data_IF_372201847612
#
_entry.id   IF_372201847612
#
_cell.length_a   1.000
_cell.length_b   1.000
_cell.length_c   1.000
_cell.angle_alpha   90.00
_cell.angle_beta   90.00
_cell.angle_gamma   90.00
#
_symmetry.space_group_name_H-M   'P 1'
#
loop_
_entity.id
_entity.type
_entity.pdbx_description
1 polymer ?
#
# COMPACT_ATOMS: atom_id res chain seq x y z
N UNK A 1 -2.65 37.52 36.01
CA UNK A 1 -1.91 36.37 37.24
C UNK A 1 -1.04 35.95 35.36
N UNK A 2 0.11 35.26 35.65
CA UNK A 2 0.99 35.03 34.48
C UNK A 2 1.22 33.83 34.70
N UNK A 3 0.66 32.87 33.52
CA UNK A 3 0.83 31.41 33.26
C UNK A 3 2.77 30.75 33.28
N UNK A 4 2.82 30.11 34.53
CA UNK A 4 4.42 29.76 34.41
C UNK A 4 4.66 29.12 33.41
N UNK A 5 5.30 29.65 32.39
CA UNK A 5 5.40 28.33 31.96
C UNK A 5 6.64 27.44 32.33
N UNK A 6 6.05 26.03 32.37
CA UNK A 6 7.86 25.04 33.28
C UNK A 6 8.31 24.81 31.57
N UNK A 7 9.38 25.26 31.80
CA UNK A 7 10.35 24.72 31.12
C UNK A 7 11.04 23.15 31.82
N UNK A 8 10.67 22.32 31.27
CA UNK A 8 11.53 20.92 31.28
C UNK A 8 12.69 21.02 31.05
N UNK A 9 13.43 21.09 31.92
CA UNK A 9 15.16 20.61 31.42
C UNK A 9 14.93 19.04 31.27
N UNK A 10 15.17 18.79 30.02
CA UNK A 10 15.52 17.73 29.97
C UNK A 10 17.24 17.41 30.39
N UNK A 11 16.78 16.12 30.92
CA UNK A 11 18.70 15.65 31.11
C UNK A 11 18.78 14.89 30.71
N UNK A 12 20.37 14.73 30.51
CA UNK A 12 21.06 13.65 30.30
C UNK A 12 21.55 12.80 31.13
N UNK A 13 21.28 11.79 30.97
CA UNK A 13 20.94 10.56 31.75
C UNK A 13 22.78 10.02 32.30
N UNK A 14 22.73 9.57 33.25
CA UNK A 14 24.04 9.24 33.93
C UNK A 14 24.50 7.92 33.20
N UNK A 15 23.67 6.59 33.14
CA UNK A 15 24.33 5.76 32.32
C UNK A 15 24.00 5.65 30.91
N UNK A 16 24.94 5.07 29.86
CA UNK A 16 24.49 5.18 28.50
C UNK A 16 23.63 4.05 28.40
N UNK A 17 22.85 4.55 27.24
CA UNK A 17 21.42 3.17 27.03
C UNK A 17 22.51 2.37 25.73
N UNK A 18 21.83 0.44 26.26
CA UNK A 18 22.12 -0.27 25.98
C UNK A 18 20.96 -0.77 24.47
N UNK A 19 21.20 -0.56 23.13
CA UNK A 19 20.57 -0.86 22.12
C UNK A 19 20.70 -1.82 21.39
N UNK A 20 20.07 -2.62 21.11
CA UNK A 20 20.05 -3.86 20.40
C UNK A 20 18.75 -4.20 19.20
N UNK A 21 19.55 -4.14 17.97
CA UNK A 21 20.54 -3.62 17.58
C UNK A 21 21.19 -2.35 17.73
N UNK A 22 22.47 -1.97 17.62
CA UNK A 22 22.75 -0.77 17.57
C UNK A 22 22.99 0.13 16.62
N UNK A 23 22.41 -0.45 15.59
CA UNK A 23 22.54 0.21 14.06
C UNK A 23 21.41 -0.16 13.36
N UNK A 24 20.80 0.24 12.16
CA UNK A 24 19.58 -0.11 11.19
C UNK A 24 19.21 0.65 10.44
N UNK A 25 18.96 -0.03 9.15
CA UNK A 25 18.58 0.82 8.03
C UNK A 25 17.57 2.07 8.45
N UNK A 26 17.41 2.92 7.28
CA UNK A 26 16.68 4.36 7.16
C UNK A 26 15.32 4.04 7.01
N UNK A 27 15.03 2.64 6.22
CA UNK A 27 13.70 2.28 6.14
C UNK A 27 12.77 2.10 6.78
N UNK A 28 13.28 1.79 8.21
CA UNK A 28 12.88 1.61 9.36
C UNK A 28 11.90 -0.10 9.76
N UNK A 29 10.99 -0.10 10.29
CA UNK A 29 9.89 -1.24 10.36
C UNK A 29 10.77 -2.50 10.85
N UNK A 30 11.63 -2.66 11.94
CA UNK A 30 12.22 -3.46 13.02
C UNK A 30 12.06 -3.32 14.31
N UNK A 31 12.59 -3.84 14.61
CA UNK A 31 13.08 -4.14 16.36
C UNK A 31 13.66 -3.25 17.18
N UNK A 32 13.74 -2.58 18.09
CA UNK A 32 15.66 -2.50 18.84
C UNK A 32 14.46 -2.62 19.86
N UNK A 33 15.83 -3.71 20.64
CA UNK A 33 15.53 -3.63 22.04
C UNK A 33 16.51 -2.28 23.06
N UNK A 34 15.85 -1.96 23.86
CA UNK A 34 16.09 -0.39 25.11
C UNK A 34 16.42 -1.29 26.25
N UNK A 35 17.90 -1.98 26.52
CA UNK A 35 18.18 -2.06 28.42
C UNK A 35 18.11 -0.95 29.04
N UNK A 36 17.04 -0.88 29.89
CA UNK A 36 16.63 -0.10 30.74
C UNK A 36 15.59 -0.39 31.86
N UNK A 37 15.82 0.33 33.26
CA UNK A 37 14.92 -0.24 34.47
C UNK A 37 13.82 1.55 34.60
N UNK A 38 14.35 2.03 33.37
CA UNK A 38 13.27 3.34 33.28
C UNK A 38 11.86 2.77 33.65
N UNK A 39 11.02 3.73 34.37
CA UNK A 39 9.02 3.62 34.05
C UNK A 39 8.96 4.27 32.48
N UNK A 40 9.22 3.91 31.20
CA UNK A 40 9.39 4.34 30.09
C UNK A 40 7.55 4.52 29.19
N UNK A 41 6.82 5.70 29.40
CA UNK A 41 5.45 5.92 28.40
C UNK A 41 5.34 5.59 26.92
N UNK A 42 6.77 6.13 26.71
CA UNK A 42 6.96 6.18 25.12
C UNK A 42 8.25 6.47 24.88
N UNK A 43 8.65 5.68 23.32
CA UNK A 43 10.11 6.15 23.15
C UNK A 43 10.08 6.77 21.53
N UNK A 44 10.36 7.99 21.30
CA UNK A 44 11.33 8.56 19.77
C UNK A 44 12.49 8.13 19.58
N UNK A 45 12.52 7.84 18.72
CA UNK A 45 13.79 7.91 17.88
C UNK A 45 14.12 8.48 16.67
N UNK A 46 15.15 9.27 16.53
CA UNK A 46 15.33 10.27 15.12
C UNK A 46 14.24 11.69 15.66
N UNK A 47 13.00 11.69 16.38
CA UNK A 47 12.00 12.39 16.95
C UNK A 47 10.65 11.84 15.89
N UNK A 48 11.03 10.54 15.53
CA UNK A 48 9.72 9.78 14.95
C UNK A 48 8.83 9.06 16.36
N UNK A 49 8.19 8.64 16.61
CA UNK A 49 7.44 8.51 17.24
C UNK A 49 7.73 6.45 17.39
N UNK A 50 7.53 5.86 18.14
CA UNK A 50 7.99 4.17 17.95
C UNK A 50 6.65 3.38 17.96
N UNK A 51 6.39 2.33 17.97
CA UNK A 51 5.11 1.75 17.89
C UNK A 51 5.78 0.35 18.69
N UNK A 52 4.36 -0.79 19.17
CA UNK A 52 4.38 -1.71 19.64
C UNK A 52 5.15 -2.10 20.71
N UNK A 53 5.05 -1.17 21.70
CA UNK A 53 5.67 -1.15 22.44
C UNK A 53 5.49 -1.77 23.53
N UNK A 54 6.85 -3.36 23.67
CA UNK A 54 6.49 -4.11 25.00
C UNK A 54 7.74 -4.45 25.97
N UNK A 55 7.26 -4.23 27.19
CA UNK A 55 7.83 -4.09 28.74
C UNK A 55 8.31 -5.56 29.39
N UNK A 56 9.51 -5.79 29.35
CA UNK A 56 10.27 -7.18 29.99
C UNK A 56 11.19 -6.26 31.17
N UNK A 57 11.37 -7.45 32.06
CA UNK A 57 12.14 -7.31 33.44
C UNK A 57 13.47 -6.77 32.78
N UNK A 58 13.72 -5.19 32.82
CA UNK A 58 15.22 -4.22 32.64
C UNK A 58 15.36 -4.25 31.08
N UNK A 59 14.34 -4.22 30.29
CA UNK A 59 14.32 -3.82 29.16
C UNK A 59 12.67 -3.69 27.95
N UNK A 60 13.11 -2.73 27.11
CA UNK A 60 11.79 -2.37 26.26
C UNK A 60 12.36 -2.87 24.67
N UNK A 61 11.28 -3.57 23.94
CA UNK A 61 11.44 -3.46 23.23
C UNK A 61 9.91 -2.65 22.39
N UNK A 62 10.70 -1.91 20.98
CA UNK A 62 9.83 -1.05 20.33
C UNK A 62 9.96 -0.87 19.02
N UNK A 63 9.08 -0.55 17.86
CA UNK A 63 9.26 -0.55 16.63
C UNK A 63 9.76 0.55 15.80
N UNK A 64 10.74 1.01 15.13
CA UNK A 64 11.13 2.19 15.06
C UNK A 64 10.76 2.16 13.30
N UNK A 65 9.90 3.72 13.18
CA UNK A 65 9.71 3.74 11.59
C UNK A 65 10.41 4.41 10.74
N UNK A 66 12.06 4.37 11.06
CA UNK A 66 12.93 4.52 10.08
C UNK A 66 13.43 6.51 10.48
N UNK A 67 14.24 6.72 9.43
CA UNK A 67 14.53 8.13 9.29
C UNK A 67 15.02 8.82 8.40
N UNK A 68 14.86 10.00 7.92
CA UNK A 68 15.14 10.80 6.94
C UNK A 68 16.88 10.99 6.81
N UNK A 69 17.57 10.75 7.65
CA UNK A 69 18.98 10.83 7.33
C UNK A 69 19.49 9.39 8.22
N UNK A 70 20.55 9.40 7.86
CA UNK A 70 21.81 8.43 7.83
C UNK A 70 22.51 9.29 9.34
N UNK A 71 23.34 8.26 10.03
CA UNK A 71 23.85 8.79 11.30
C UNK A 71 23.35 8.75 12.72
N UNK A 72 23.97 8.89 13.86
CA UNK A 72 23.73 8.61 15.13
C UNK A 72 22.05 9.36 14.84
N UNK A 73 21.24 8.34 15.80
CA UNK A 73 19.83 9.13 16.29
C UNK A 73 19.64 9.46 17.90
N UNK A 74 18.92 10.29 18.03
CA UNK A 74 18.52 10.72 18.97
C UNK A 74 17.51 9.42 19.49
N UNK A 75 17.40 9.68 20.75
CA UNK A 75 16.62 8.28 21.40
C UNK A 75 15.82 9.28 22.96
N UNK A 76 14.55 9.52 22.95
CA UNK A 76 14.35 9.99 23.89
C UNK A 76 13.13 9.12 24.51
N UNK A 77 13.37 8.61 25.92
CA UNK A 77 12.17 7.89 26.56
C UNK A 77 11.86 8.63 27.47
N UNK A 78 10.10 8.82 27.56
CA UNK A 78 9.27 10.02 28.38
C UNK A 78 9.03 8.83 29.36
N UNK A 79 9.25 9.83 30.80
CA UNK A 79 9.55 9.12 31.94
C UNK A 79 8.53 9.73 33.09
N UNK A 80 8.03 9.34 33.86
CA UNK A 80 6.98 10.22 35.25
C UNK A 80 8.16 11.90 35.86
N UNK A 81 9.57 11.17 35.63
CA UNK A 81 10.32 12.80 36.01
C UNK A 81 11.26 13.48 35.02
N UNK A 82 10.09 13.21 33.36
CA UNK A 82 11.02 13.97 32.34
C UNK A 82 11.36 13.09 31.15
N UNK A 83 11.54 13.44 30.30
CA UNK A 83 12.28 12.96 29.15
C UNK A 83 13.75 12.71 28.93
N UNK A 84 14.09 11.45 28.93
CA UNK A 84 15.60 10.85 29.01
C UNK A 84 16.00 11.14 27.26
N UNK A 85 17.50 11.76 27.36
CA UNK A 85 17.68 11.91 26.02
C UNK A 85 19.04 11.34 26.05
N UNK A 86 19.03 10.49 24.40
CA UNK A 86 20.51 9.68 24.62
C UNK A 86 20.54 9.84 22.94
N UNK A 87 22.10 10.57 22.64
CA UNK A 87 22.60 10.97 21.21
C UNK A 87 23.04 10.19 20.15
N UNK A 88 23.99 9.08 21.02
CA UNK A 88 25.08 8.34 20.45
C UNK A 88 24.80 6.80 21.07
N UNK A 89 23.05 6.57 21.49
CA UNK A 89 22.49 5.19 21.67
C UNK A 89 22.40 3.92 20.52
N UNK A 90 21.90 4.76 19.42
CA UNK A 90 21.99 3.95 17.53
C UNK A 90 21.79 4.88 16.99
N UNK A 91 22.36 4.45 15.64
CA UNK A 91 22.31 4.97 14.23
C UNK A 91 21.61 4.48 13.22
N UNK A 92 21.31 4.81 12.56
CA UNK A 92 20.80 4.94 10.95
C UNK A 92 21.82 4.77 9.80
N UNK A 93 21.67 3.34 8.95
CA UNK A 93 22.52 3.68 7.98
C UNK A 93 22.31 4.28 6.88
N UNK A 94 23.21 4.38 5.87
CA UNK A 94 23.02 4.90 4.87
C UNK A 94 22.54 3.72 4.06
N UNK A 95 21.32 4.36 2.80
CA UNK A 95 20.95 3.82 2.02
C UNK A 95 21.85 3.21 0.98
N UNK A 96 22.08 1.84 0.61
CA UNK A 96 22.32 0.65 0.27
C UNK A 96 23.46 1.13 -1.33
N UNK A 97 22.13 2.15 -1.56
CA UNK A 97 22.77 2.82 -3.62
C UNK A 97 22.35 4.20 -3.09
N UNK A 98 23.42 5.01 -4.10
CA UNK A 98 22.97 6.75 -3.93
C UNK A 98 22.05 7.16 -4.37
N UNK A 99 21.58 7.98 -4.33
CA UNK A 99 19.80 8.70 -4.67
C UNK A 99 19.01 8.10 -4.16
N UNK A 100 18.52 7.00 -3.28
CA UNK A 100 17.72 6.41 -2.53
C UNK A 100 17.50 7.05 -0.93
N UNK A 101 17.41 8.36 -1.04
CA UNK A 101 17.66 8.87 0.09
C UNK A 101 16.27 9.14 0.60
N UNK A 102 15.24 9.19 -0.44
CA UNK A 102 13.61 9.50 -0.40
C UNK A 102 12.97 8.96 -0.90
N UNK A 103 12.25 7.63 -1.11
CA UNK A 103 11.47 6.61 -2.09
C UNK A 103 9.55 7.62 -1.39
N UNK A 104 9.46 7.91 -2.62
CA UNK A 104 7.79 8.39 -2.37
C UNK A 104 7.18 7.47 -3.39
N UNK A 105 5.67 7.28 -2.72
CA UNK A 105 4.67 7.04 -3.80
C UNK A 105 3.37 7.10 -3.78
N UNK A 106 2.86 7.21 -5.03
CA UNK A 106 1.59 7.42 -5.00
C UNK A 106 0.66 6.33 -6.45
N UNK A 107 -0.53 6.25 -6.01
CA UNK A 107 -1.59 5.25 -7.01
C UNK A 107 -2.71 5.19 -6.03
N UNK A 108 -3.02 3.89 -6.16
CA UNK A 108 -4.28 3.08 -5.74
C UNK A 108 -4.17 2.26 -4.65
N UNK A 109 -4.81 1.14 -4.79
CA UNK A 109 -5.15 -0.03 -3.90
C UNK A 109 -3.78 -0.97 -4.24
N UNK A 110 -3.38 -1.08 -5.18
CA UNK A 110 -2.09 -1.85 -5.18
C UNK A 110 -0.68 -1.08 -4.49
N UNK A 111 -0.44 0.28 -5.24
CA UNK A 111 0.25 0.68 -4.32
C UNK A 111 0.23 0.90 -2.54
N UNK A 112 -0.76 1.01 -2.65
CA UNK A 112 -1.71 1.31 -0.83
C UNK A 112 -1.38 -0.09 -0.23
N UNK A 113 -0.82 -1.38 -1.09
CA UNK A 113 -1.22 -2.33 -0.17
C UNK A 113 -2.26 -3.11 0.77
N UNK A 114 -3.61 -2.69 -0.23
CA UNK A 114 -4.85 -3.31 -0.16
C UNK A 114 -4.82 -4.52 0.08
N UNK A 115 -5.31 -5.68 0.50
CA UNK A 115 -5.49 -7.29 0.45
C UNK A 115 -6.79 -7.35 1.11
N UNK A 116 -7.57 -8.14 0.20
CA UNK A 116 -8.91 -9.07 0.79
C UNK A 116 -9.65 -7.66 0.54
N UNK A 117 -9.63 -6.80 -0.06
CA UNK A 117 -10.36 -5.80 -0.09
C UNK A 117 -10.94 -4.62 0.47
N UNK A 118 -9.72 -4.73 1.65
CA UNK A 118 -9.29 -3.25 2.62
C UNK A 118 -7.93 -2.80 2.53
N UNK A 119 -7.67 -1.70 2.89
CA UNK A 119 -6.06 -1.57 3.72
C UNK A 119 -6.00 -2.10 4.94
N UNK A 120 -5.24 -2.41 5.30
CA UNK A 120 -4.36 -3.18 6.54
C UNK A 120 -3.33 -3.11 6.95
N UNK A 121 -2.89 -2.88 7.85
CA UNK A 121 -1.83 -2.78 8.44
C UNK A 121 -0.81 -3.73 7.70
N UNK A 122 -1.10 -4.85 7.71
CA UNK A 122 -0.07 -6.16 7.19
C UNK A 122 -0.22 -5.79 5.70
N UNK A 123 -1.30 -5.42 5.16
CA UNK A 123 -1.17 -4.89 3.81
C UNK A 123 -0.36 -3.86 3.50
N UNK A 124 -0.54 -2.39 4.06
CA UNK A 124 0.70 -1.72 3.80
C UNK A 124 2.21 -1.77 4.28
N UNK A 125 2.48 -3.00 5.17
CA UNK A 125 3.49 -3.62 5.08
C UNK A 125 4.31 -4.42 4.40
N UNK A 126 3.47 -4.86 3.36
CA UNK A 126 3.61 -5.81 2.33
C UNK A 126 3.46 -4.84 1.46
N UNK A 127 2.94 -3.67 0.85
CA UNK A 127 2.95 -2.84 0.12
C UNK A 127 4.49 -2.82 -1.09
N UNK A 128 4.24 -2.73 -2.77
CA UNK A 128 5.64 -3.00 -3.25
C UNK A 128 6.38 -1.96 -2.77
N UNK A 129 6.04 -0.91 -2.44
CA UNK A 129 6.98 0.58 -2.47
C UNK A 129 7.64 -0.08 -1.23
N UNK A 130 6.59 -0.41 0.01
CA UNK A 130 7.76 -1.05 1.43
C UNK A 130 8.64 -1.83 0.90
N UNK A 131 8.26 -2.81 -0.15
CA UNK A 131 9.00 -4.02 -0.22
C UNK A 131 10.62 -3.47 -0.84
N UNK A 132 10.15 -2.94 -1.80
CA UNK A 132 11.41 -1.96 -2.78
C UNK A 132 12.02 -1.31 -1.65
N UNK A 133 11.61 -0.40 -0.78
CA UNK A 133 12.36 0.44 0.48
C UNK A 133 13.15 -0.35 0.80
N UNK A 134 12.55 -1.48 1.63
CA UNK A 134 12.99 -2.57 2.47
C UNK A 134 14.98 -2.89 1.86
N UNK A 135 14.77 -3.44 0.61
CA UNK A 135 16.18 -3.86 -0.07
C UNK A 135 17.03 -2.62 -0.59
N UNK A 136 16.64 -1.42 -0.19
CA UNK A 136 17.68 -0.29 -0.46
C UNK A 136 17.93 0.67 0.61
N UNK A 137 16.93 0.00 1.39
CA UNK A 137 17.27 0.89 3.15
C UNK A 137 17.06 2.21 2.96
N UNK A 138 15.72 2.43 1.96
CA UNK A 138 15.40 3.83 1.59
C UNK A 138 14.31 4.26 2.87
N UNK A 139 14.12 5.78 3.09
CA UNK A 139 13.76 6.28 3.68
C UNK A 139 12.20 6.15 3.57
N UNK A 140 11.15 5.53 3.65
CA UNK A 140 9.89 5.67 3.39
C UNK A 140 8.86 4.68 4.23
N UNK A 141 8.18 6.06 5.42
CA UNK A 141 7.34 5.94 6.32
C UNK A 141 5.76 5.34 5.21
N UNK A 142 5.34 4.27 5.68
CA UNK A 142 3.67 3.94 5.44
C UNK A 142 2.88 4.62 6.41
N UNK A 143 1.71 5.18 6.05
CA UNK A 143 0.73 5.88 7.38
C UNK A 143 -0.15 4.56 7.97
N UNK A 144 0.46 3.70 8.91
CA UNK A 144 0.21 2.48 9.38
C UNK A 144 -1.08 2.22 9.99
N UNK A 145 -2.25 1.54 9.71
CA UNK A 145 -3.68 1.63 10.10
C UNK A 145 -3.65 0.81 11.09
N UNK A 146 -4.09 0.92 12.27
CA UNK A 146 -4.15 -0.02 13.57
C UNK A 146 -5.09 -0.98 13.36
N UNK A 147 -3.63 -2.03 13.96
CA UNK A 147 -4.34 -3.83 13.95
C UNK A 147 -5.83 -3.44 14.27
N UNK A 148 -6.69 -4.50 13.20
CA UNK A 148 -8.39 -5.21 13.57
C UNK A 148 -8.59 -3.65 13.27
N UNK A 149 -8.70 -2.57 12.46
CA UNK A 149 -9.51 -1.46 11.65
C UNK A 149 -10.36 -1.95 11.38
N UNK A 150 -9.97 -2.66 9.55
CA UNK A 150 -10.87 -3.74 8.80
C UNK A 150 -11.20 -4.89 9.23
N UNK A 151 -12.03 -4.93 8.90
CA UNK A 151 -12.47 -6.42 8.50
C UNK A 151 -11.89 -7.05 7.26
N UNK A 152 -10.78 -7.60 7.06
CA UNK A 152 -10.78 -8.57 5.58
C UNK A 152 -11.48 -9.37 5.21
N UNK A 153 -11.28 -9.67 3.56
CA UNK A 153 -12.09 -10.74 3.13
C UNK A 153 -11.27 -12.05 3.33
N UNK A 154 -11.59 -13.08 4.17
CA UNK A 154 -10.86 -14.23 4.90
C UNK A 154 -11.61 -15.37 4.25
N UNK A 155 -10.74 -16.32 4.29
CA UNK A 155 -11.25 -17.78 4.05
C UNK A 155 -12.62 -18.08 4.76
N UNK A 156 -13.10 -17.98 6.07
CA UNK A 156 -14.40 -17.82 6.81
C UNK A 156 -15.58 -17.24 6.19
N UNK A 157 -14.76 -15.90 5.35
CA UNK A 157 -15.96 -15.29 4.43
C UNK A 157 -16.30 -16.24 3.35
N UNK A 158 -15.63 -16.88 2.92
CA UNK A 158 -15.72 -17.39 1.26
C UNK A 158 -16.82 -18.38 1.42
N UNK A 159 -17.69 -18.33 0.06
CA UNK A 159 -19.23 -19.41 0.40
C UNK A 159 -18.34 -20.89 0.21
N UNK A 160 -19.53 -22.09 0.63
CA UNK A 160 -19.33 -23.21 0.77
C UNK A 160 -18.82 -23.91 -1.21
N UNK A 161 -18.16 -24.84 -1.11
CA UNK A 161 -18.46 -25.18 -2.83
C UNK A 161 -19.69 -25.92 -3.25
N UNK A 162 -19.36 -25.87 -4.35
CA UNK A 162 -18.35 -25.77 -5.70
C UNK A 162 -18.31 -24.25 -5.79
N UNK A 163 -19.30 -23.10 -5.36
CA UNK A 163 -18.91 -22.42 -6.56
C UNK A 163 -18.05 -20.67 -5.32
N UNK A 164 -17.99 -21.38 -4.18
CA UNK A 164 -16.78 -20.78 -3.07
C UNK A 164 -16.66 -19.28 -3.19
N UNK A 165 -18.09 -18.80 -3.45
CA UNK A 165 -18.28 -17.20 -3.62
C UNK A 165 -17.53 -16.28 -2.77
N UNK A 166 -16.92 -15.51 -3.81
CA UNK A 166 -16.13 -14.68 -2.74
C UNK A 166 -17.14 -13.33 -2.53
N UNK A 167 -17.09 -12.41 -1.30
CA UNK A 167 -18.08 -11.33 -1.43
C UNK A 167 -17.66 -10.55 -2.13
N UNK A 168 -18.94 -9.40 -2.18
CA UNK A 168 -18.56 -8.65 -3.27
C UNK A 168 -17.85 -7.68 -2.13
N UNK A 169 -16.87 -6.96 -2.47
CA UNK A 169 -16.01 -5.90 -1.87
C UNK A 169 -16.63 -4.54 -0.92
N UNK A 170 -17.48 -4.07 -1.79
CA UNK A 170 -18.64 -3.17 -1.83
C UNK A 170 -19.17 -3.61 -0.77
N UNK A 171 -20.06 -4.33 -0.89
CA UNK A 171 -21.03 -4.68 0.40
C UNK A 171 -19.86 -5.35 1.07
N UNK A 172 -19.07 -6.22 1.50
CA UNK A 172 -18.18 -6.36 2.88
C UNK A 172 -17.68 -4.75 3.39
N UNK A 173 -17.36 -3.87 2.65
CA UNK A 173 -16.95 -2.46 3.10
C UNK A 173 -18.19 -1.94 4.23
N UNK A 174 -19.46 -1.81 2.97
CA UNK A 174 -20.64 -1.32 3.98
C UNK A 174 -21.20 -2.18 4.82
N UNK A 175 -20.56 -3.44 5.13
CA UNK A 175 -21.82 -4.30 6.29
C UNK A 175 -20.38 -3.76 7.87
N UNK A 176 -19.08 -3.74 6.96
CA UNK A 176 -17.85 -3.27 8.22
C UNK A 176 -18.26 -2.14 8.85
N UNK A 177 -18.84 -1.05 7.90
CA UNK A 177 -18.60 0.47 8.34
C UNK A 177 -19.34 0.69 9.70
N UNK A 178 -19.84 0.62 10.37
CA UNK A 178 -20.26 0.92 11.39
C UNK A 178 -19.36 0.69 12.31
N UNK A 179 -18.61 -0.39 12.53
CA UNK A 179 -17.73 -1.39 13.42
C UNK A 179 -16.57 -0.32 12.93
N UNK A 180 -15.80 0.40 12.30
CA UNK A 180 -14.85 1.02 11.98
C UNK A 180 -15.16 2.02 12.35
N UNK A 181 -15.96 2.84 12.03
CA UNK A 181 -16.86 4.41 12.37
C UNK A 181 -16.71 4.21 14.27
N UNK A 182 -16.95 3.12 14.76
CA UNK A 182 -16.62 2.79 16.14
C UNK A 182 -15.96 3.13 17.10
N UNK A 183 -14.85 2.09 16.09
CA UNK A 183 -12.85 2.62 16.36
C UNK A 183 -12.81 3.65 16.21
N UNK A 184 -13.16 4.50 15.33
CA UNK A 184 -12.56 6.02 15.59
C UNK A 184 -13.22 7.05 15.82
N UNK A 185 -14.02 6.81 16.64
CA UNK A 185 -14.96 7.70 17.42
C UNK A 185 -14.38 8.76 18.48
N UNK A 186 -14.18 9.54 18.03
CA UNK A 186 -13.14 10.58 19.07
C UNK A 186 -14.48 10.82 20.32
N UNK A 187 -14.93 10.41 21.58
CA UNK A 187 -16.17 10.65 22.60
C UNK A 187 -15.65 11.73 23.07
N UNK A 188 -14.30 12.31 23.22
CA UNK A 188 -13.86 13.53 23.83
C UNK A 188 -14.14 14.88 22.82
N UNK A 189 -13.82 14.59 21.98
CA UNK A 189 -14.22 15.66 21.21
C UNK A 189 -15.55 15.59 20.34
N UNK A 190 -16.28 14.73 20.48
CA UNK A 190 -17.75 14.00 19.62
C UNK A 190 -17.61 14.24 18.11
N UNK A 191 -16.37 13.70 17.25
CA UNK A 191 -16.21 14.14 16.08
C UNK A 191 -15.74 12.20 15.86
N UNK A 192 -15.36 12.47 14.46
CA UNK A 192 -14.69 10.90 14.01
C UNK A 192 -13.55 11.58 13.93
N UNK A 193 -12.66 10.94 14.78
CA UNK A 193 -10.96 11.17 14.66
C UNK A 193 -10.05 10.01 13.76
N UNK A 194 -9.67 10.26 12.66
CA UNK A 194 -9.20 9.09 11.59
C UNK A 194 -7.33 9.12 12.28
N UNK A 195 -7.28 10.53 12.97
CA UNK A 195 -6.24 9.80 14.07
C UNK A 195 -5.76 8.68 14.86
N UNK A 196 -6.87 8.39 15.11
CA UNK A 196 -7.12 7.32 15.97
C UNK A 196 -6.82 5.76 14.75
N UNK A 197 -7.38 5.96 13.53
CA UNK A 197 -7.20 4.96 12.93
C UNK A 197 -5.64 4.79 12.51
N UNK A 198 -4.60 5.51 13.07
CA UNK A 198 -3.17 5.20 12.68
C UNK A 198 -2.31 4.94 13.64
N UNK A 199 -1.22 4.47 14.07
CA UNK A 199 -0.07 4.10 14.61
C UNK A 199 0.60 5.11 15.07
N UNK A 200 0.67 6.10 14.25
CA UNK A 200 1.38 7.06 14.17
C UNK A 200 0.64 8.75 13.30
N UNK A 201 -0.09 9.02 13.60
CA UNK A 201 -0.56 10.15 12.82
C UNK A 201 0.14 11.28 12.74
N UNK A 202 1.08 11.49 13.19
CA UNK A 202 1.96 12.72 13.33
C UNK A 202 3.06 12.06 12.18
N UNK A 203 2.71 11.19 12.06
CA UNK A 203 3.65 10.79 11.00
C UNK A 203 3.64 11.38 9.52
N UNK A 204 4.58 11.91 8.82
CA UNK A 204 4.52 12.14 7.11
C UNK A 204 4.12 11.12 6.47
N UNK A 205 3.43 10.59 5.93
CA UNK A 205 3.76 9.54 4.65
C UNK A 205 4.15 9.62 3.39
N UNK A 206 4.98 8.81 3.00
CA UNK A 206 5.64 8.80 1.85
C UNK A 206 4.93 7.55 0.90
N UNK A 207 4.16 6.41 1.51
CA UNK A 207 3.62 6.63 0.70
C UNK A 207 1.79 6.68 0.96
N UNK A 208 1.64 7.67 -0.07
CA UNK A 208 0.48 8.62 -0.29
C UNK A 208 -0.92 7.79 -1.11
N UNK A 209 -0.59 6.79 -1.86
CA UNK A 209 -1.89 6.11 -2.66
C UNK A 209 -2.96 5.64 -1.24
N UNK A 210 -4.09 5.62 -2.65
CA UNK A 210 -5.62 5.73 -1.79
C UNK A 210 -6.30 5.10 -2.72
N UNK A 211 -6.45 3.87 -1.94
CA UNK A 211 -7.67 2.71 -2.68
C UNK A 211 -8.56 3.45 -3.30
N UNK A 212 -8.75 2.83 -4.66
CA UNK A 212 -10.14 3.41 -5.62
C UNK A 212 -10.06 4.37 -6.22
N UNK A 213 -8.72 4.83 -6.08
CA UNK A 213 -8.16 6.26 -6.96
C UNK A 213 -7.83 5.96 -8.19
N UNK A 214 -8.37 7.22 -9.36
CA UNK A 214 -8.27 6.91 -10.60
C UNK A 214 -7.04 8.22 -10.20
N UNK A 215 -6.66 8.10 -11.92
CA UNK A 215 -5.39 8.94 -12.66
C UNK A 215 -6.18 10.34 -12.16
N UNK A 216 -7.52 10.46 -11.97
CA UNK A 216 -7.87 12.04 -11.88
C UNK A 216 -7.66 12.89 -10.24
N UNK A 217 -8.20 11.42 -9.93
CA UNK A 217 -7.69 11.57 -8.06
C UNK A 217 -6.49 12.03 -8.10
N UNK A 218 -5.33 11.20 -8.53
CA UNK A 218 -3.81 11.33 -7.89
C UNK A 218 -3.61 12.95 -8.65
N UNK A 219 -4.21 13.53 -9.72
CA UNK A 219 -4.11 14.67 -9.85
C UNK A 219 -4.18 15.75 -9.23
N UNK A 220 -5.99 15.45 -9.03
CA UNK A 220 -6.80 16.70 -8.37
C UNK A 220 -7.55 16.56 -6.94
N UNK A 221 -6.72 15.62 -6.59
CA UNK A 221 -7.54 14.71 -5.23
C UNK A 221 -8.96 14.13 -5.33
N UNK A 222 -9.19 13.88 -4.11
CA UNK A 222 -10.68 12.25 -4.29
C UNK A 222 -11.35 13.69 -4.69
N UNK A 223 -12.73 13.45 -5.51
CA UNK A 223 -13.86 13.95 -5.58
C UNK A 223 -14.55 14.57 -4.30
N UNK A 224 -15.08 15.39 -4.39
CA UNK A 224 -16.19 15.55 -3.20
C UNK A 224 -17.76 14.86 -2.98
N UNK A 225 -17.61 14.07 -3.92
CA UNK A 225 -18.78 13.96 -4.29
C UNK A 225 -18.60 12.06 -4.19
N UNK A 226 -17.63 11.82 -3.82
CA UNK A 226 -16.67 10.32 -3.90
C UNK A 226 -16.46 10.27 -2.06
N UNK A 227 -17.77 10.26 -1.46
CA UNK A 227 -17.32 9.91 0.52
C UNK A 227 -16.51 8.83 0.29
N UNK A 228 -16.63 7.18 -0.65
CA UNK A 228 -15.48 6.54 0.38
C UNK A 228 -13.84 6.45 -0.42
N UNK A 229 -14.13 7.49 -1.20
CA UNK A 229 -12.23 7.96 -1.26
C UNK A 229 -12.06 9.03 -0.19
N UNK A 230 -13.18 9.86 -0.09
CA UNK A 230 -12.61 11.16 0.96
C UNK A 230 -12.02 10.41 2.22
N UNK A 231 -13.02 9.54 2.95
CA UNK A 231 -13.27 8.76 4.00
C UNK A 231 -11.30 7.51 3.82
N UNK A 232 -11.11 6.99 2.67
CA UNK A 232 -9.57 6.48 2.90
C UNK A 232 -8.69 7.75 2.68
N UNK A 233 -8.99 8.79 1.71
CA UNK A 233 -7.55 9.71 1.94
C UNK A 233 -7.40 10.58 3.01
N UNK A 234 -8.57 10.56 3.91
CA UNK A 234 -8.18 11.35 5.47
C UNK A 234 -7.20 9.85 6.62
N UNK A 235 -7.54 8.82 6.22
CA UNK A 235 -7.00 7.99 6.74
C UNK A 235 -6.04 7.42 6.34
N UNK A 236 -5.29 8.06 5.09
CA UNK A 236 -4.23 7.70 4.05
C UNK A 236 -3.05 9.09 4.71
N UNK A 237 -3.32 9.65 4.35
CA UNK A 237 -2.92 11.60 4.32
C UNK A 237 -3.45 13.02 4.97
N UNK A 238 -4.87 12.82 5.27
CA UNK A 238 -4.96 13.74 6.60
C UNK A 238 -5.71 13.52 7.74
N UNK A 239 -5.00 12.64 8.44
CA UNK A 239 -5.43 12.24 9.69
C UNK A 239 -6.25 12.93 10.17
N UNK A 240 -6.39 14.32 10.93
CA UNK A 240 -6.90 15.38 11.46
C UNK A 240 -7.95 16.23 10.69
N UNK A 241 -8.72 15.90 9.44
CA UNK A 241 -9.77 16.47 8.90
C UNK A 241 -10.96 16.04 9.57
N UNK A 242 -11.90 16.32 9.67
CA UNK A 242 -13.46 15.92 9.50
C UNK A 242 -13.71 15.15 8.91
N UNK A 243 -14.85 13.99 8.87
CA UNK A 243 -16.20 13.05 8.10
C UNK A 243 -15.96 13.91 6.81
N UNK A 244 -16.54 15.49 7.20
CA UNK A 244 -17.53 15.92 6.49
C UNK A 244 -16.66 16.78 4.98
N UNK A 245 -15.36 16.93 6.13
CA UNK A 245 -14.49 17.83 5.50
C UNK A 245 -14.04 17.13 3.96
N UNK A 246 -13.66 18.02 3.32
CA UNK A 246 -13.05 17.96 1.99
C UNK A 246 -11.16 17.56 2.19
N UNK A 247 -11.12 16.86 1.51
CA UNK A 247 -9.21 16.35 1.91
C UNK A 247 -8.93 16.70 0.38
N UNK A 248 -8.70 18.50 0.47
CA UNK A 248 -7.94 19.98 -0.23
C UNK A 248 -6.77 18.73 -1.31
N UNK A 249 -5.72 18.27 -0.96
CA UNK A 249 -4.45 17.80 -1.51
C UNK A 249 -4.69 16.86 -1.91
N UNK A 250 -4.13 16.50 -3.13
CA UNK A 250 -3.96 15.58 -3.95
C UNK A 250 -2.61 14.71 -3.69
N UNK A 251 -2.88 13.44 -4.22
CA UNK A 251 -1.25 12.77 -4.29
C UNK A 251 -0.59 12.94 -4.57
N UNK A 252 -0.22 14.00 -5.87
CA UNK A 252 0.30 14.47 -6.35
C UNK A 252 1.23 15.64 -5.83
N UNK A 253 0.48 16.47 -5.11
CA UNK A 253 1.02 17.70 -4.55
C UNK A 253 1.57 17.48 -3.30
N UNK A 254 1.25 15.88 -2.56
CA UNK A 254 2.29 15.22 -2.10
C UNK A 254 3.23 15.43 -1.93
N UNK A 255 3.27 14.35 -3.31
CA UNK A 255 4.67 13.61 -3.28
C UNK A 255 5.61 14.76 -4.49
N UNK A 256 5.16 15.60 -4.60
CA UNK A 256 6.06 17.05 -5.06
C UNK A 256 6.75 17.64 -4.12
N UNK A 257 5.77 18.33 -2.96
CA UNK A 257 5.81 18.67 -1.48
C UNK A 257 7.14 17.62 -0.62
N UNK A 258 7.06 16.25 -0.77
CA UNK A 258 8.15 15.34 0.16
C UNK A 258 9.68 15.81 -0.97
N UNK A 259 9.63 16.56 -2.18
CA UNK A 259 11.44 16.69 -2.96
C UNK A 259 11.67 15.06 -3.06
N UNK A 260 11.34 14.14 -3.58
CA UNK A 260 11.74 12.55 -3.70
C UNK A 260 12.88 12.48 -4.39
N UNK A 261 13.80 11.50 -4.07
CA UNK A 261 14.62 11.28 -5.52
C UNK A 261 14.12 9.78 -6.32
N UNK A 262 13.39 9.14 -5.33
CA UNK A 262 12.59 8.30 -6.57
C UNK A 262 10.89 8.25 -6.04
N UNK A 263 10.07 8.08 -7.17
CA UNK A 263 8.83 8.15 -7.24
C UNK A 263 8.13 6.55 -7.79
N UNK A 264 7.62 5.89 -7.29
CA UNK A 264 6.64 4.89 -7.82
C UNK A 264 5.28 4.88 -7.63
N UNK A 265 4.46 3.86 -8.76
CA UNK A 265 3.38 3.87 -8.50
C UNK A 265 3.08 2.56 -9.32
N UNK A 266 2.78 1.77 -8.47
CA UNK A 266 2.72 0.14 -9.17
C UNK A 266 0.93 -0.01 -9.60
N UNK A 267 0.18 0.94 -9.27
CA UNK A 267 -0.98 0.70 -10.11
C UNK A 267 -1.63 2.20 -10.26
N UNK A 268 -1.27 3.28 -11.76
CA UNK A 268 -1.04 4.19 -11.56
C UNK A 268 -2.63 4.43 -12.28
N UNK A 269 -3.49 3.50 -12.88
CA UNK A 269 -5.05 3.68 -13.47
C UNK A 269 -5.55 2.31 -13.68
N UNK A 270 -5.46 1.75 -12.59
CA UNK A 270 -6.40 0.30 -12.64
C UNK A 270 -7.65 0.65 -12.68
N UNK A 271 -8.01 1.89 -11.63
CA UNK A 271 -9.70 1.84 -10.96
C UNK A 271 -10.25 3.02 -12.68
N UNK A 272 -9.36 2.92 -13.53
CA UNK A 272 -10.08 3.72 -14.64
C UNK A 272 -10.77 2.71 -15.47
N UNK A 273 -9.76 1.41 -15.44
CA UNK A 273 -10.10 0.30 -16.18
C UNK A 273 -11.41 -0.63 -15.73
N UNK A 274 -10.88 -0.98 -14.71
CA UNK A 274 -11.51 -2.20 -13.97
C UNK A 274 -12.91 -1.83 -13.47
N UNK A 275 -13.34 -0.64 -13.88
CA UNK A 275 -14.87 -0.16 -13.50
C UNK A 275 -15.98 -1.00 -14.34
N UNK A 276 -16.16 -1.56 -15.51
CA UNK A 276 -17.19 -2.19 -16.09
C UNK A 276 -17.18 -3.28 -15.97
N UNK A 277 -16.15 -4.35 -14.82
CA UNK A 277 -16.46 -5.53 -14.20
C UNK A 277 -16.46 -5.33 -12.79
N UNK A 278 -15.79 -4.50 -11.93
CA UNK A 278 -15.97 -4.44 -10.71
C UNK A 278 -17.32 -3.24 -10.27
N UNK A 279 -17.64 -2.66 -10.85
CA UNK A 279 -19.05 -2.03 -10.36
C UNK A 279 -20.62 -2.27 -10.89
N UNK A 280 -20.69 -3.01 -12.01
CA UNK A 280 -21.55 -3.17 -12.21
C UNK A 280 -21.97 -5.20 -11.98
N UNK A 281 -23.47 -5.50 -11.80
CA UNK A 281 -23.87 -6.47 -12.34
C UNK A 281 -23.72 -7.72 -13.35
N UNK A 282 -23.37 -6.20 -14.69
CA UNK A 282 -23.19 -7.24 -15.81
C UNK A 282 -21.93 -6.33 -16.49
N UNK A 283 -20.84 -6.93 -17.31
CA UNK A 283 -19.86 -6.41 -17.89
C UNK A 283 -20.40 -4.85 -18.38
N UNK A 284 -20.24 -3.68 -18.98
CA UNK A 284 -20.23 -2.19 -18.87
C UNK A 284 -19.43 -1.54 -19.29
N UNK A 285 -18.61 -1.62 -20.15
CA UNK A 285 -17.89 -0.40 -20.74
C UNK A 285 -18.30 0.92 -20.02
N UNK A 286 -19.67 1.21 -19.96
CA UNK A 286 -19.98 2.64 -20.25
C UNK A 286 -18.86 2.94 -18.66
N UNK A 287 -18.80 2.56 -17.53
CA UNK A 287 -17.99 2.77 -16.47
C UNK A 287 -16.86 2.65 -16.43
N UNK A 288 -16.17 2.63 -17.44
CA UNK A 288 -14.66 2.98 -17.81
C UNK A 288 -14.43 4.52 -18.14
N UNK A 289 -13.46 5.06 -17.85
CA UNK A 289 -12.98 6.75 -17.71
C UNK A 289 -12.93 7.03 -19.56
N UNK A 290 -13.54 8.17 -19.77
CA UNK A 290 -13.75 8.17 -21.15
C UNK A 290 -12.05 8.49 -21.54
N UNK A 291 -11.48 8.03 -22.75
CA UNK A 291 -10.43 8.31 -23.31
C UNK A 291 -9.54 9.42 -23.40
N UNK A 292 -10.04 10.63 -23.46
CA UNK A 292 -9.87 11.65 -23.83
C UNK A 292 -9.76 12.66 -22.12
N UNK A 293 -10.87 12.35 -21.30
CA UNK A 293 -10.40 12.24 -19.99
C UNK A 293 -9.15 12.03 -19.06
N UNK A 294 -9.22 10.58 -19.52
CA UNK A 294 -7.98 9.74 -19.35
C UNK A 294 -6.47 10.01 -19.57
N UNK A 295 -6.51 10.83 -21.01
CA UNK A 295 -5.65 11.25 -21.69
C UNK A 295 -5.25 12.60 -21.22
N UNK A 296 -5.96 13.37 -20.94
CA UNK A 296 -6.04 14.57 -20.36
C UNK A 296 -5.45 14.79 -18.54
N UNK A 297 -6.06 13.80 -17.87
CA UNK A 297 -5.49 13.75 -16.45
C UNK A 297 -3.75 12.47 -16.67
N UNK A 298 -3.66 11.92 -17.04
CA UNK A 298 -2.22 11.26 -17.53
C UNK A 298 -0.79 12.03 -17.86
N UNK A 299 -1.44 12.86 -18.87
CA UNK A 299 -0.21 13.45 -19.10
C UNK A 299 -0.59 14.73 -18.18
N UNK A 300 -1.22 15.33 -17.47
CA UNK A 300 -0.63 16.18 -16.32
C UNK A 300 0.41 15.66 -15.38
N UNK A 301 -0.08 14.44 -14.83
CA UNK A 301 0.41 13.54 -14.21
C UNK A 301 1.65 13.16 -14.20
N UNK A 302 2.06 12.80 -15.71
CA UNK A 302 3.48 12.52 -15.91
C UNK A 302 4.13 14.05 -16.19
N UNK A 303 3.84 14.69 -16.38
CA UNK A 303 4.43 15.93 -17.05
C UNK A 303 4.97 16.70 -15.34
N UNK A 304 4.00 16.54 -14.52
CA UNK A 304 4.33 16.57 -13.09
C UNK A 304 5.24 16.06 -12.51
N UNK A 305 5.28 14.86 -12.34
CA UNK A 305 6.18 13.66 -11.77
C UNK A 305 7.25 13.75 -12.61
N UNK A 306 7.56 13.86 -13.91
CA UNK A 306 8.94 14.08 -14.69
C UNK A 306 9.55 15.59 -13.98
N UNK A 307 9.11 16.63 -13.52
CA UNK A 307 8.98 17.94 -13.29
C UNK A 307 9.61 18.05 -11.97
N UNK A 308 10.01 16.92 -10.71
CA UNK A 308 9.88 16.48 -9.82
C UNK A 308 11.68 16.49 -9.84
N UNK A 309 12.27 15.72 -10.85
CA UNK A 309 13.62 15.44 -10.99
C UNK A 309 14.22 13.84 -10.40
N UNK A 310 13.46 13.37 -9.88
CA UNK A 310 13.34 12.10 -9.14
C UNK A 310 13.43 11.57 -10.27
N UNK A 311 13.31 9.61 -9.86
CA UNK A 311 13.61 9.01 -10.86
C UNK A 311 12.39 8.29 -10.86
N UNK A 312 11.33 7.84 -11.76
CA UNK A 312 9.94 7.89 -11.74
C UNK A 312 9.62 6.72 -12.55
N UNK A 313 9.04 5.60 -11.66
CA UNK A 313 8.45 4.35 -12.01
C UNK A 313 7.05 4.00 -12.03
N UNK A 314 6.81 4.14 -13.49
CA UNK A 314 5.23 3.59 -13.29
C UNK A 314 4.73 2.32 -13.97
N UNK A 315 3.91 1.66 -13.92
CA UNK A 315 3.29 0.36 -14.35
C UNK A 315 2.36 0.70 -15.09
N UNK A 316 2.83 -0.06 -16.14
CA UNK A 316 1.29 -0.42 -17.41
C UNK A 316 0.25 -1.28 -16.54
N UNK A 317 -0.92 -1.61 -16.90
CA UNK A 317 -2.01 -2.67 -16.23
C UNK A 317 -2.40 -3.74 -16.85
N UNK A 318 -2.35 -4.69 -16.49
CA UNK A 318 -2.56 -6.21 -16.90
C UNK A 318 -4.41 -6.22 -17.64
N UNK A 319 -4.42 -6.65 -18.01
CA UNK A 319 -5.88 -6.86 -19.14
C UNK A 319 -7.03 -7.57 -17.79
N UNK A 320 -8.00 -6.43 -17.88
CA UNK A 320 -9.12 -6.37 -16.44
C UNK A 320 -9.64 -7.75 -16.87
N UNK A 321 -9.73 -8.19 -17.95
CA UNK A 321 -10.61 -9.50 -18.26
C UNK A 321 -9.82 -10.68 -17.78
N UNK A 322 -9.03 -10.60 -17.33
CA UNK A 322 -7.69 -11.50 -16.01
C UNK A 322 -8.98 -11.68 -14.77
N UNK A 323 -9.06 -10.57 -14.38
CA UNK A 323 -9.91 -10.75 -13.10
C UNK A 323 -11.22 -11.69 -12.94
N UNK A 324 -10.85 -12.55 -11.89
CA UNK A 324 -11.60 -14.12 -11.48
C UNK A 324 -13.15 -13.35 -11.74
N UNK A 325 -13.79 -12.20 -11.37
CA UNK A 325 -15.11 -11.79 -11.38
C UNK A 325 -16.01 -11.75 -12.93
N UNK A 326 -14.84 -11.70 -13.84
CA UNK A 326 -15.28 -11.06 -15.15
C UNK A 326 -15.88 -12.76 -16.08
N UNK A 327 -15.50 -14.07 -14.69
CA UNK A 327 -16.29 -15.22 -15.63
C UNK A 327 -17.22 -15.22 -14.86
N UNK A 328 -17.81 -14.61 -13.71
CA UNK A 328 -18.92 -14.35 -13.13
C UNK A 328 -19.61 -13.94 -13.77
N UNK A 329 -19.47 -12.60 -13.89
CA UNK A 329 -20.11 -11.68 -14.61
C UNK A 329 -20.80 -11.85 -15.78
N UNK A 330 -19.81 -12.57 -16.69
CA UNK A 330 -20.24 -13.26 -18.12
C UNK A 330 -21.23 -14.33 -18.14
N UNK A 331 -20.79 -15.26 -16.95
CA UNK A 331 -22.21 -16.58 -16.67
C UNK A 331 -23.89 -15.64 -16.26
N UNK A 332 -23.62 -15.04 -15.26
CA UNK A 332 -24.67 -14.10 -15.20
C UNK A 332 -25.38 -12.99 -16.35
N UNK A 333 -24.53 -12.64 -17.00
CA UNK A 333 -25.40 -11.95 -18.07
C UNK A 333 -25.89 -13.20 -19.08
N UNK A 334 -25.30 -14.37 -19.44
CA UNK A 334 -25.73 -15.06 -20.18
C UNK A 334 -27.34 -16.14 -19.51
N UNK A 335 -27.29 -15.83 -17.86
CA UNK A 335 -28.59 -16.02 -17.35
C UNK A 335 -29.67 -15.33 -17.63
N UNK A 336 -29.15 -14.20 -17.69
CA UNK A 336 -30.07 -13.11 -18.12
C UNK A 336 -31.00 -13.01 -19.22
N UNK A 337 -30.36 -14.05 -20.41
CA UNK A 337 -30.57 -14.08 -21.63
C UNK A 337 -30.28 -13.07 -22.67
N UNK A 338 -28.42 -12.49 -22.37
CA UNK A 338 -27.96 -11.70 -23.41
C UNK A 338 -27.25 -13.28 -24.88
N UNK A 339 -27.00 -13.07 -25.46
CA UNK A 339 -26.13 -13.70 -26.03
C UNK A 339 -24.69 -13.73 -25.53
N UNK A 340 -23.82 -14.87 -26.26
CA UNK A 340 -22.26 -14.69 -25.68
C UNK A 340 -21.56 -13.55 -27.01
N UNK A 341 -22.09 -13.53 -27.58
CA UNK A 341 -21.87 -12.43 -28.91
C UNK A 341 -21.45 -11.16 -28.58
N UNK A 342 -23.20 -10.49 -27.89
CA UNK A 342 -23.05 -9.28 -26.88
C UNK A 342 -22.02 -9.10 -25.91
N UNK A 343 -21.41 -10.38 -24.59
CA UNK A 343 -20.60 -10.28 -24.14
C UNK A 343 -19.52 -10.29 -24.15
N UNK A 344 -19.14 -10.75 -25.38
CA UNK A 344 -17.56 -10.64 -25.77
C UNK A 344 -17.28 -9.82 -26.30
N UNK A 345 -18.55 -9.49 -26.96
CA UNK A 345 -17.78 -8.17 -27.52
C UNK A 345 -17.68 -6.58 -26.55
N UNK A 346 -18.24 -6.73 -25.57
CA UNK A 346 -18.31 -5.58 -24.56
C UNK A 346 -16.93 -6.08 -23.91
N UNK A 347 -16.62 -7.47 -23.80
CA UNK A 347 -15.32 -7.36 -22.86
C UNK A 347 -13.80 -7.20 -23.92
N UNK A 348 -14.20 -7.44 -25.21
CA UNK A 348 -13.60 -6.82 -26.18
C UNK A 348 -13.34 -5.21 -26.27
N UNK A 349 -14.23 -4.63 -25.66
CA UNK A 349 -14.29 -3.27 -26.07
C UNK A 349 -12.98 -2.39 -24.60
N UNK A 350 -13.52 -3.51 -23.09
CA UNK A 350 -12.60 -3.27 -22.17
C UNK A 350 -11.39 -3.47 -22.80
N UNK A 351 -11.00 -4.71 -22.88
CA UNK A 351 -9.61 -4.68 -23.65
C UNK A 351 -9.10 -3.89 -24.35
N UNK A 352 -9.33 -3.41 -25.52
CA UNK A 352 -9.43 -1.90 -26.50
C UNK A 352 -8.99 -0.61 -25.32
N UNK A 353 -9.49 -0.44 -24.78
CA UNK A 353 -9.20 0.62 -24.21
C UNK A 353 -8.06 0.31 -22.72
N UNK A 354 -7.95 -0.83 -22.29
CA UNK A 354 -6.86 -0.98 -21.44
C UNK A 354 -5.73 -1.05 -22.40
N UNK A 355 -5.53 -1.99 -23.59
CA UNK A 355 -4.66 -1.41 -24.64
C UNK A 355 -4.23 0.11 -25.32
N UNK A 356 -5.31 0.44 -25.15
CA UNK A 356 -5.02 2.31 -25.43
C UNK A 356 -4.48 2.91 -24.07
N UNK A 357 -4.83 3.08 -22.74
CA UNK A 357 -4.50 3.59 -21.70
C UNK A 357 -3.16 3.30 -21.60
N UNK A 358 -2.67 1.73 -21.60
CA UNK A 358 -1.18 1.98 -21.61
C UNK A 358 -0.14 1.87 -22.72
N UNK A 359 -1.37 2.29 -24.14
CA UNK A 359 -0.14 2.71 -25.12
C UNK A 359 -0.25 4.27 -24.63
N UNK A 360 -1.01 5.25 -24.28
CA UNK A 360 -0.74 6.79 -24.08
C UNK A 360 0.29 6.72 -22.95
N UNK A 361 0.38 5.82 -21.54
CA UNK A 361 1.19 5.64 -20.63
C UNK A 361 2.73 5.81 -21.18
N UNK A 362 2.76 4.77 -22.22
CA UNK A 362 3.93 4.17 -22.51
C UNK A 362 4.49 5.07 -23.49
N UNK A 363 3.61 6.17 -24.63
CA UNK A 363 4.11 7.42 -25.24
C UNK A 363 4.29 8.93 -24.53
N UNK A 364 3.62 8.77 -23.14
CA UNK A 364 3.65 10.22 -22.21
C UNK A 364 5.24 9.66 -21.30
N UNK A 365 5.39 8.37 -20.33
CA UNK A 365 6.77 8.47 -20.38
C UNK A 365 8.14 8.29 -21.40
N UNK A 366 7.76 8.06 -22.53
CA UNK A 366 9.09 8.23 -23.65
C UNK A 366 9.28 9.75 -23.61
N UNK A 367 8.16 10.46 -23.55
CA UNK A 367 9.22 11.65 -23.70
C UNK A 367 10.30 12.61 -22.48
N UNK A 368 10.16 11.73 -21.43
CA UNK A 368 11.50 12.07 -20.35
C UNK A 368 11.74 11.17 -20.22
N UNK A 369 13.09 11.71 -19.85
CA UNK A 369 14.61 10.54 -19.46
C UNK A 369 14.34 9.64 -17.87
N UNK A 370 13.60 10.39 -17.23
CA UNK A 370 13.35 10.32 -16.04
C UNK A 370 11.90 9.91 -15.54
N UNK A 371 11.47 9.32 -16.51
CA UNK A 371 10.01 8.67 -16.41
C UNK A 371 10.39 7.22 -16.75
N UNK A 372 9.98 6.16 -15.96
CA UNK A 372 10.33 4.98 -16.63
C UNK A 372 8.96 3.69 -16.75
N UNK A 373 8.99 2.93 -17.87
CA UNK A 373 7.95 2.63 -17.60
C UNK A 373 7.97 0.88 -17.05
N UNK A 374 7.29 0.37 -15.75
CA UNK A 374 7.05 -1.35 -15.58
C UNK A 374 6.09 -2.00 -16.38
N UNK A 375 6.81 -3.03 -16.87
CA UNK A 375 5.41 -3.83 -17.88
C UNK A 375 5.15 -5.15 -16.61
N UNK A 376 3.89 -4.84 -16.11
CA UNK A 376 2.98 -5.65 -15.60
C UNK A 376 2.37 -6.16 -16.24
N UNK A 377 1.89 -5.42 -17.23
CA UNK A 377 1.06 -6.32 -18.03
C UNK A 377 1.35 -7.21 -18.98
N UNK A 378 2.72 -7.42 -19.04
CA UNK A 378 3.33 -8.74 -20.00
C UNK A 378 3.52 -9.61 -18.76
N UNK A 379 4.10 -9.25 -17.71
CA UNK A 379 4.19 -10.37 -17.20
C UNK A 379 3.00 -11.39 -16.26
N UNK A 380 2.31 -10.12 -16.29
CA UNK A 380 0.69 -11.31 -15.53
C UNK A 380 0.03 -11.92 -16.88
N UNK A 381 0.05 -11.33 -18.16
CA UNK A 381 -0.02 -12.45 -19.21
C UNK A 381 0.71 -13.34 -19.56
N UNK A 382 1.96 -12.91 -18.98
CA UNK A 382 2.87 -14.90 -19.15
C UNK A 382 2.50 -15.50 -17.92
N UNK A 383 2.55 -15.05 -16.60
CA UNK A 383 1.76 -15.76 -15.74
C UNK A 383 0.73 -16.03 -15.90
N UNK A 384 -0.20 -16.09 -16.69
CA UNK A 384 -1.39 -16.68 -17.38
C UNK A 384 -1.30 -17.69 -17.88
N UNK A 385 -0.53 -17.76 -19.00
CA UNK A 385 -0.32 -19.02 -19.88
C UNK A 385 0.46 -19.32 -19.21
N UNK A 386 1.90 -19.31 -18.48
CA UNK A 386 3.16 -20.48 -17.94
C UNK A 386 2.88 -20.41 -16.50
N UNK A 387 2.05 -20.00 -15.61
CA UNK A 387 2.14 -19.95 -14.15
C UNK A 387 3.57 -19.77 -14.02
N UNK A 388 3.63 -18.70 -12.31
CA UNK A 388 4.72 -18.56 -12.10
C UNK A 388 5.40 -19.73 -11.24
N UNK A 389 6.94 -20.11 -11.25
CA UNK A 389 6.90 -20.98 -10.74
C UNK A 389 8.08 -19.98 -9.31
N UNK A 390 7.38 -21.03 -7.79
CA UNK A 390 7.97 -19.93 -6.94
C UNK A 390 8.44 -21.41 -5.62
N UNK A 391 9.72 -21.98 -5.95
CA UNK A 391 10.27 -23.02 -4.85
C UNK A 391 9.70 -24.36 -5.86
N UNK A 392 8.94 -25.39 -5.06
CA UNK A 392 8.25 -26.50 -5.78
C UNK A 392 6.92 -25.88 -5.88
N UNK A 393 6.64 -24.99 -5.94
CA UNK A 393 4.77 -24.50 -6.59
C UNK A 393 4.86 -23.45 -7.60
N UNK A 394 4.01 -23.98 -8.23
CA UNK A 394 3.47 -23.15 -9.77
C UNK A 394 1.96 -22.43 -9.33
N UNK A 395 2.37 -21.28 -9.10
CA UNK A 395 1.09 -20.25 -9.18
C UNK A 395 0.64 -19.57 -10.08
N UNK A 396 -0.66 -19.13 -9.88
CA UNK A 396 -0.90 -18.29 -11.25
C UNK A 396 -2.32 -16.84 -10.35
N UNK A 397 -2.35 -15.83 -11.61
CA UNK A 397 -3.64 -15.21 -10.84
C UNK A 397 -4.93 -16.00 -11.22
N UNK A 398 -5.01 -17.18 -11.26
CA UNK A 398 -6.53 -17.74 -10.66
C UNK A 398 -6.92 -17.60 -9.90
N UNK A 399 -8.01 -17.89 -9.11
CA UNK A 399 -8.80 -17.26 -7.69
C UNK A 399 -8.53 -18.51 -7.16
N UNK A 400 -7.68 -18.02 -5.62
CA UNK A 400 -6.99 -18.98 -5.26
C UNK A 400 -5.59 -19.72 -5.34
N UNK A 401 -5.46 -19.33 -6.54
CA UNK A 401 -4.01 -19.73 -6.86
C UNK A 401 -2.39 -19.17 -6.76
N UNK A 402 -2.67 -18.32 -5.49
CA UNK A 402 -1.65 -17.80 -4.82
C UNK A 402 -0.96 -16.49 -5.12
N UNK A 403 -1.56 -15.68 -6.27
CA UNK A 403 -0.86 -14.16 -6.69
C UNK A 403 -2.04 -13.46 -6.06
N UNK A 404 -3.23 -14.07 -6.61
CA UNK A 404 -4.45 -13.09 -5.90
C UNK A 404 -4.81 -13.07 -3.99
N UNK A 405 -4.65 -12.03 -3.29
CA UNK A 405 -5.45 -11.93 -1.78
C UNK A 405 -7.21 -12.88 -2.33
N UNK A 406 -7.85 -12.81 -1.32
CA UNK A 406 -9.30 -12.85 -1.12
C UNK A 406 -10.27 -12.99 -1.79
N UNK A 407 -9.98 -11.58 -2.18
CA UNK A 407 -11.18 -11.20 -3.00
C UNK A 407 -10.89 -10.90 -4.55
N UNK A 408 -10.04 -11.72 -4.79
CA UNK A 408 -9.87 -11.90 -6.61
C UNK A 408 -9.70 -10.90 -7.13
N UNK A 409 -9.37 -9.05 -6.52
CA UNK A 409 -8.49 -8.37 -6.96
C UNK A 409 -7.29 -7.96 -6.76
N UNK A 410 -7.12 -7.83 -5.55
CA UNK A 410 -6.03 -7.59 -5.14
C UNK A 410 -4.94 -8.61 -5.28
N UNK A 411 -3.84 -8.19 -5.20
CA UNK A 411 -2.53 -9.27 -5.06
C UNK A 411 -2.07 -9.79 -3.52
N UNK A 412 -1.71 -11.11 -3.35
CA UNK A 412 -1.49 -11.77 -2.16
C UNK A 412 -0.04 -10.95 -1.93
N UNK A 413 0.46 -10.89 -0.55
CA UNK A 413 1.52 -11.32 -0.29
C UNK A 413 2.63 -11.04 -1.27
N UNK A 414 2.71 -12.53 -1.75
CA UNK A 414 3.30 -12.76 -3.04
C UNK A 414 3.36 -11.81 -4.46
N UNK A 415 2.20 -12.03 -4.49
CA UNK A 415 1.69 -11.13 -5.83
C UNK A 415 2.62 -9.81 -5.58
N UNK A 416 2.66 -8.79 -4.67
CA UNK A 416 3.13 -7.57 -4.19
C UNK A 416 4.88 -7.69 -4.32
N UNK A 417 5.22 -9.02 -3.74
CA UNK A 417 6.57 -9.25 -4.04
C UNK A 417 6.82 -9.38 -5.20
N UNK A 418 6.25 -10.00 -5.87
CA UNK A 418 6.82 -10.26 -7.49
C UNK A 418 6.33 -9.12 -8.15
N UNK A 419 5.68 -8.26 -7.66
CA UNK A 419 5.64 -6.63 -8.02
C UNK A 419 6.95 -5.65 -8.06
N UNK A 420 6.99 -5.88 -6.58
CA UNK A 420 8.63 -5.41 -5.83
C UNK A 420 9.55 -5.62 -6.88
N UNK A 421 9.44 -6.49 -7.17
CA UNK A 421 11.09 -6.93 -8.18
C UNK A 421 10.76 -6.77 -9.51
N UNK A 422 9.77 -6.47 -10.02
CA UNK A 422 9.43 -5.93 -11.10
C UNK A 422 9.94 -4.51 -11.65
N UNK A 423 9.47 -3.90 -10.21
CA UNK A 423 10.62 -2.32 -9.91
C UNK A 423 11.85 -2.77 -10.25
N UNK A 424 12.38 -3.46 -8.87
CA UNK A 424 13.67 -3.48 -9.05
C UNK A 424 14.68 -4.12 -9.96
N UNK A 425 14.04 -4.66 -10.89
CA UNK A 425 14.86 -5.04 -12.23
C UNK A 425 14.58 -3.76 -13.35
N UNK A 426 13.65 -3.04 -12.78
CA UNK A 426 13.62 -2.25 -13.85
C UNK A 426 14.93 -0.85 -13.29
N UNK A 427 14.55 -0.73 -12.25
CA UNK A 427 15.73 -0.11 -11.25
C UNK A 427 17.24 -0.33 -11.60
N UNK A 428 17.48 -1.45 -11.68
CA UNK A 428 18.92 -2.21 -11.95
C UNK A 428 18.95 -2.03 -13.40
N UNK A 429 18.04 -1.72 -14.21
CA UNK A 429 18.44 -1.28 -15.58
C UNK A 429 18.99 -0.36 -15.94
N UNK A 430 18.10 0.72 -15.48
CA UNK A 430 17.74 2.03 -15.40
C UNK A 430 18.83 2.41 -15.02
N UNK A 431 19.21 2.30 -14.17
CA UNK A 431 20.19 3.17 -12.76
C UNK A 431 21.73 2.50 -12.65
N UNK A 432 21.67 1.40 -13.57
CA UNK A 432 22.89 0.24 -13.56
C UNK A 432 23.43 -0.15 -12.21
N UNK A 433 22.38 -0.41 -11.44
CA UNK A 433 22.44 -1.05 -10.25
C UNK A 433 22.31 -2.60 -9.85
N UNK A 434 22.58 -3.24 -8.38
CA UNK A 434 22.74 -4.76 -8.23
C UNK A 434 21.76 -4.74 -6.85
N UNK A 435 20.64 -4.19 -6.77
CA UNK A 435 19.78 -4.19 -5.69
C UNK A 435 19.03 -5.86 -5.86
N UNK A 436 19.02 -6.42 -4.57
CA UNK A 436 18.42 -8.22 -4.40
C UNK A 436 16.85 -7.81 -4.88
N UNK A 437 16.73 -8.55 -5.26
CA UNK A 437 14.95 -9.43 -5.40
C UNK A 437 14.81 -9.49 -4.14
N UNK A 438 13.21 -9.33 -4.15
CA UNK A 438 12.80 -10.05 -2.74
C UNK A 438 12.50 -11.55 -2.54
N UNK A 439 13.01 -12.13 -1.30
CA UNK A 439 12.83 -13.69 -1.40
C UNK A 439 11.20 -13.46 -1.74
N UNK A 440 10.75 -14.20 -2.88
CA UNK A 440 9.55 -15.05 -3.60
C UNK A 440 9.37 -16.34 -2.47
N UNK A 441 10.42 -16.94 -2.37
CA UNK A 441 10.25 -18.77 -1.20
C UNK A 441 9.95 -18.33 0.29
N UNK A 442 11.24 -16.93 0.69
CA UNK A 442 10.37 -16.77 1.91
C UNK A 442 8.77 -15.60 2.64
N UNK A 443 8.72 -15.14 1.41
CA UNK A 443 7.26 -14.63 1.74
C UNK A 443 6.67 -15.68 1.51
N UNK A 444 6.09 -16.61 0.00
CA UNK A 444 4.74 -17.59 0.34
C UNK A 444 5.01 -18.13 1.47
N UNK A 445 5.67 -17.90 2.58
CA UNK A 445 5.59 -19.28 3.63
C UNK A 445 4.84 -18.49 4.79
N UNK A 446 4.66 -17.22 4.42
CA UNK A 446 3.97 -16.25 5.57
C UNK A 446 2.82 -15.47 4.61
N UNK A 447 2.59 -15.82 3.51
CA UNK A 447 1.53 -15.37 2.78
C UNK A 447 0.22 -15.93 3.33
N UNK A 448 -1.05 -15.55 3.85
CA UNK A 448 -1.96 -15.51 4.74
C UNK A 448 -2.87 -16.22 3.58
N UNK A 449 -2.99 -15.88 2.16
CA UNK A 449 -3.33 -15.86 1.22
C UNK A 449 -2.46 -16.73 0.33
N UNK A 450 -1.52 -17.48 0.52
CA UNK A 450 -1.27 -18.43 -0.19
C UNK A 450 -2.26 -19.90 -0.13
N UNK A 451 -2.19 -21.16 -1.56
CA UNK A 451 -3.09 -22.26 -1.39
C UNK A 451 -3.06 -22.65 0.35
N UNK A 452 -1.85 -23.20 0.38
CA UNK A 452 -1.72 -23.62 1.65
C UNK A 452 -2.45 -23.26 2.78
N UNK A 453 -2.34 -21.80 3.09
CA UNK A 453 -3.00 -21.14 4.34
C UNK A 453 -4.10 -20.80 4.23
N UNK A 454 -4.68 -20.90 2.73
CA UNK A 454 -6.51 -21.27 2.67
C UNK A 454 -6.89 -22.31 3.09
N UNK A 455 -6.13 -23.53 2.84
CA UNK A 455 -6.49 -25.07 2.96
C UNK A 455 -6.46 -24.54 4.52
N UNK A 456 -5.55 -24.50 5.38
CA UNK A 456 -5.08 -24.34 6.88
C UNK A 456 -6.30 -23.47 7.31
N UNK A 457 -6.40 -22.80 6.76
CA UNK A 457 -8.49 -21.79 7.20
C UNK A 457 -9.36 -21.90 6.73
N UNK A 458 -9.47 -24.00 6.09
CA UNK A 458 -10.50 -24.78 6.40
C UNK A 458 -11.26 -24.44 4.70
N UNK A 459 -10.56 -24.01 3.94
CA UNK A 459 -11.07 -24.19 2.31
C UNK A 459 -10.84 -25.08 1.47
N UNK A 460 -11.61 -25.86 0.99
CA UNK A 460 -11.42 -27.08 0.25
C UNK A 460 -11.53 -26.80 -0.73
N UNK A 461 -10.51 -26.17 -1.47
CA UNK A 461 -9.83 -25.25 -2.88
C UNK A 461 -9.87 -26.63 -4.13
N UNK A 462 -9.80 -28.19 -3.63
CA UNK A 462 -9.98 -28.99 -4.79
C UNK A 462 -11.87 -28.87 -4.87
N UNK A 463 -12.42 -28.63 -4.18
CA UNK A 463 -13.63 -28.91 -4.49
C UNK A 463 -14.16 -27.40 -5.18
N UNK A 464 -13.98 -26.38 -5.16
CA UNK A 464 -13.71 -25.04 -5.57
C UNK A 464 -13.84 -25.21 -7.08
N UNK A 465 -14.28 -24.88 -7.90
CA UNK A 465 -14.85 -24.21 -9.67
C UNK A 465 -14.39 -23.30 -9.64
N UNK A 466 -13.36 -23.09 -10.88
CA UNK A 466 -12.61 -22.04 -11.18
C UNK A 466 -13.11 -21.05 -11.94
#
# INVERSE_FOLDING_TARGET
MPTLLFLFFACSPTEPLVVEPATGPMSGYYAIRLETELDVSSVEVAGLATYGMTKEAGSIEVWVQGAKSSGPAEIVLETPEGPQVYEDAFSYDEPLFAGFDSLAALGASLTQGVQGGVPTEHGQLHSPSRQIALEVGAFHPVPLLVEDLFLTIGPEHIGPPPECEIPDVAQHLASSAADVLAKINDEENDRIGFYLAREDPDITPYNVAVGDSNVADLVNGPSEAEFSQQFLAHLMYDPYGDIIDKVEASQLELVEALNPTVVISTDTFGNDLIGGIVRSEAVDPTLLTPLDEFEEALVELVERMAATNAEVFLSNMPRATLLPLTKIRRQAALERGETEEEVDARLDEIEAMGDAYNAILAVEAAKFDNVHLVDLATEVATIEADGLQVGDQKLSVDKFDGLLSTDGIHFSDLGYAMIANLFIDKMNQVMDLDITEVDLVEVIEGDFHSPQALIDGGLDLDSCED
#
